data_IF_307885855347
#
_entry.id   IF_307885855347
#
_cell.length_a   1.000
_cell.length_b   1.000
_cell.length_c   1.000
_cell.angle_alpha   90.00
_cell.angle_beta   90.00
_cell.angle_gamma   90.00
#
_symmetry.space_group_name_H-M   'P 1'
#
loop_
_entity.id
_entity.type
_entity.pdbx_description
1 polymer ?
#
# COMPACT_ATOMS: atom_id res chain seq x y z
N UNK A 1 -5.05 -16.41 21.74
CA UNK A 1 -6.09 -15.75 20.45
C UNK A 1 -4.94 -13.91 20.25
N UNK A 2 -4.46 -14.10 19.28
CA UNK A 2 -3.28 -12.85 18.77
C UNK A 2 -4.07 -11.74 18.78
N UNK A 3 -3.77 -10.28 18.94
CA UNK A 3 -5.27 -9.42 19.02
C UNK A 3 -4.17 -8.14 17.95
N UNK A 4 -4.52 -7.90 17.02
CA UNK A 4 -3.70 -7.29 15.93
C UNK A 4 -4.86 -5.41 15.40
N UNK A 5 -4.19 -4.60 15.60
CA UNK A 5 -4.40 -3.28 15.15
C UNK A 5 -4.14 -3.20 13.48
N UNK A 6 -4.81 -3.22 12.89
CA UNK A 6 -5.01 -2.68 11.20
C UNK A 6 -5.36 -1.75 11.06
N UNK A 7 -4.29 -0.80 10.95
CA UNK A 7 -4.99 0.59 10.02
C UNK A 7 -5.18 0.65 8.64
N UNK A 8 -5.53 1.59 8.31
CA UNK A 8 -5.75 1.84 6.23
C UNK A 8 -6.36 0.47 6.02
N UNK A 9 -7.26 -0.31 7.24
CA UNK A 9 -8.06 -1.46 6.66
C UNK A 9 -8.88 -1.34 5.36
N UNK A 10 -9.31 -0.12 4.93
CA UNK A 10 -10.53 -0.37 3.99
C UNK A 10 -10.15 0.50 2.39
N UNK A 11 -8.75 0.36 3.17
CA UNK A 11 -7.66 0.90 1.62
C UNK A 11 -7.45 -0.63 0.68
N UNK A 12 -6.92 -0.54 0.08
CA UNK A 12 -6.05 -1.86 -1.42
C UNK A 12 -5.31 -2.31 -0.25
N UNK A 13 -4.36 -2.36 0.19
CA UNK A 13 -3.42 -3.32 0.68
C UNK A 13 -3.92 -3.78 2.01
N UNK A 14 -4.12 -2.87 2.79
CA UNK A 14 -5.00 -3.39 4.13
C UNK A 14 -6.61 -4.41 4.08
N UNK A 15 -6.89 -4.15 3.31
CA UNK A 15 -8.26 -5.12 2.90
C UNK A 15 -8.20 -6.17 2.21
N UNK A 16 -7.21 -6.36 1.65
CA UNK A 16 -6.29 -7.95 1.24
C UNK A 16 -5.73 -8.44 2.25
N UNK A 17 -5.04 -7.83 3.23
CA UNK A 17 -4.22 -8.23 4.38
C UNK A 17 -5.10 -8.83 5.55
N UNK A 18 -6.64 -7.86 5.43
CA UNK A 18 -7.46 -8.22 6.08
C UNK A 18 -7.72 -9.57 6.04
N UNK A 19 -8.15 -9.92 4.49
CA UNK A 19 -8.74 -11.20 3.91
C UNK A 19 -7.84 -12.10 3.94
N UNK A 20 -6.33 -12.16 3.90
CA UNK A 20 -5.68 -12.80 4.02
C UNK A 20 -5.43 -13.13 5.42
N UNK A 21 -5.55 -12.79 6.26
CA UNK A 21 -4.91 -13.00 7.86
C UNK A 21 -6.29 -14.32 8.26
N UNK A 22 -7.81 -13.52 7.75
CA UNK A 22 -8.89 -14.17 8.59
C UNK A 22 -8.80 -15.59 7.70
N UNK A 23 -8.12 -15.71 6.39
CA UNK A 23 -8.14 -16.63 5.59
C UNK A 23 -7.23 -17.54 6.43
N UNK A 24 -6.00 -17.16 6.97
CA UNK A 24 -5.29 -17.91 6.86
C UNK A 24 -4.60 -18.74 8.71
N UNK A 25 -5.28 -17.44 9.85
CA UNK A 25 -5.32 -17.69 11.26
C UNK A 25 -7.08 -17.96 11.75
N UNK A 26 -7.36 -18.71 12.18
CA UNK A 26 -8.75 -18.95 12.77
C UNK A 26 -8.85 -18.59 14.31
N UNK A 27 -7.69 -18.28 14.67
CA UNK A 27 -7.87 -17.50 16.47
C UNK A 27 -6.94 -16.86 16.06
N UNK A 28 -7.67 -15.28 15.59
CA UNK A 28 -7.07 -14.38 15.76
C UNK A 28 -7.87 -12.91 16.04
N UNK A 29 -7.50 -11.55 16.34
CA UNK A 29 -9.01 -10.72 16.39
C UNK A 29 -8.20 -9.49 15.62
N UNK A 30 -8.87 -9.27 15.02
CA UNK A 30 -8.59 -7.85 13.60
C UNK A 30 -9.16 -6.72 14.39
N UNK A 31 -8.66 -5.81 14.89
CA UNK A 31 -9.36 -4.10 14.95
C UNK A 31 -8.73 -3.61 14.19
N UNK A 32 -9.82 -3.34 13.00
CA UNK A 32 -9.68 -2.46 11.83
C UNK A 32 -9.97 -1.19 12.27
N UNK A 33 -9.01 -0.37 11.83
CA UNK A 33 -9.31 1.29 12.12
C UNK A 33 -8.95 1.79 10.76
N UNK A 34 -9.91 2.22 10.03
CA UNK A 34 -9.75 3.54 9.29
C UNK A 34 -10.39 4.78 9.01
N UNK A 35 -10.23 5.62 8.33
CA UNK A 35 -10.24 7.01 8.62
C UNK A 35 -11.92 7.13 7.68
N UNK A 36 -12.03 6.51 6.39
CA UNK A 36 -12.72 6.39 5.44
C UNK A 36 -12.56 7.74 4.85
N UNK A 37 -11.31 7.63 3.77
CA UNK A 37 -11.04 8.90 2.84
C UNK A 37 -11.60 8.31 1.65
N UNK A 38 -11.23 9.31 0.67
CA UNK A 38 -11.10 9.30 -0.75
C UNK A 38 -11.05 7.77 -1.37
N UNK A 39 -9.83 7.01 -0.36
CA UNK A 39 -9.66 5.32 -1.23
C UNK A 39 -9.88 4.51 0.23
N UNK A 40 -10.67 4.82 0.94
CA UNK A 40 -10.78 3.71 2.08
C UNK A 40 -12.66 3.30 1.89
N UNK A 41 -13.07 2.50 1.66
CA UNK A 41 -14.37 1.53 1.16
C UNK A 41 -14.44 0.90 1.86
N UNK A 42 -15.80 0.50 2.57
CA UNK A 42 -16.01 -0.48 3.06
C UNK A 42 -16.88 -1.55 2.48
N UNK A 43 -17.17 -1.29 1.02
CA UNK A 43 -17.03 -2.92 0.33
C UNK A 43 -15.88 -3.27 0.20
N UNK A 44 -14.59 -3.07 0.49
CA UNK A 44 -13.49 -3.87 0.43
C UNK A 44 -13.30 -5.33 1.31
N UNK A 45 -14.35 -4.61 2.34
CA UNK A 45 -14.74 -5.40 3.91
C UNK A 45 -15.72 -6.05 3.93
N UNK A 46 -16.59 -5.94 2.68
CA UNK A 46 -18.35 -6.69 2.48
C UNK A 46 -18.21 -8.02 2.92
N UNK A 47 -17.02 -9.16 2.38
CA UNK A 47 -17.45 -10.12 2.38
C UNK A 47 -16.53 -10.90 4.23
N UNK A 48 -16.28 -10.38 4.53
CA UNK A 48 -15.80 -10.36 6.34
C UNK A 48 -16.61 -9.33 7.57
N UNK A 49 -17.75 -8.56 7.13
CA UNK A 49 -18.07 -8.09 7.58
C UNK A 49 -18.87 -8.42 9.09
N UNK A 50 -19.52 -9.43 8.78
CA UNK A 50 -20.36 -10.64 10.08
C UNK A 50 -18.93 -12.16 10.55
N UNK A 51 -18.31 -11.51 9.68
CA UNK A 51 -16.83 -12.51 10.60
C UNK A 51 -16.72 -11.87 12.45
N UNK A 52 -16.90 -12.85 13.25
CA UNK A 52 -16.46 -12.50 14.64
C UNK A 52 -15.68 -11.79 15.01
N UNK A 53 -14.19 -12.37 14.30
CA UNK A 53 -12.62 -12.00 14.60
C UNK A 53 -12.55 -10.36 13.89
N UNK A 54 -13.34 -10.02 12.94
CA UNK A 54 -13.10 -9.33 12.13
C UNK A 54 -14.26 -8.06 12.91
N UNK A 55 -13.36 -6.61 13.36
CA UNK A 55 -13.99 -5.43 14.39
C UNK A 55 -13.60 -4.45 13.49
N UNK A 56 -14.47 -3.33 12.75
CA UNK A 56 -14.27 -2.32 12.57
C UNK A 56 -14.66 -1.17 13.28
N UNK A 57 -13.83 -0.22 12.83
CA UNK A 57 -13.86 1.15 13.76
C UNK A 57 -13.72 2.20 12.64
N UNK A 58 -14.48 2.92 12.78
CA UNK A 58 -14.43 4.24 11.90
C UNK A 58 -13.28 5.29 12.62
N UNK A 59 -12.33 6.26 12.39
CA UNK A 59 -11.74 6.96 12.90
C UNK A 59 -10.57 7.14 12.05
N UNK A 60 -9.59 8.34 12.82
CA UNK A 60 -8.45 9.21 12.64
C UNK A 60 -7.55 8.05 13.43
N UNK A 61 -5.96 7.96 12.50
CA UNK A 61 -5.16 7.42 13.68
C UNK A 61 -3.92 8.69 14.43
N UNK A 62 -4.36 9.62 13.75
CA UNK A 62 -3.98 11.39 14.27
C UNK A 62 -5.14 11.48 15.81
N UNK A 63 -6.07 11.08 16.04
CA UNK A 63 -7.20 10.56 17.22
C UNK A 63 -6.26 10.06 18.26
N UNK A 64 -6.11 11.00 19.16
CA UNK A 64 -5.63 10.71 20.37
C UNK A 64 -6.45 9.95 21.06
N UNK A 65 -7.60 10.10 21.85
CA UNK A 65 -8.54 9.65 22.80
C UNK A 65 -8.97 7.90 22.23
N UNK A 66 -9.06 8.52 20.28
CA UNK A 66 -9.31 7.07 20.37
C UNK A 66 -8.59 5.97 20.12
N UNK A 67 -6.76 6.31 19.72
CA UNK A 67 -6.49 5.02 19.63
C UNK A 67 -6.06 4.64 21.22
N UNK A 68 -5.92 5.70 22.14
CA UNK A 68 -5.44 5.16 23.51
C UNK A 68 -6.68 4.68 23.80
N UNK A 69 -8.16 5.05 23.53
CA UNK A 69 -9.05 3.87 24.23
C UNK A 69 -9.16 2.71 23.99
N UNK A 70 -8.96 2.54 22.55
CA UNK A 70 -8.55 0.56 21.42
C UNK A 70 -7.56 0.14 22.11
N UNK A 71 -5.95 0.92 22.59
CA UNK A 71 -5.07 -0.13 23.06
C UNK A 71 -5.62 -0.42 24.29
N UNK A 72 -6.07 0.47 24.99
CA UNK A 72 -7.14 0.41 26.71
C UNK A 72 -7.69 -0.74 26.77
N UNK A 73 -8.67 -0.91 25.35
CA UNK A 73 -9.84 -1.85 25.37
C UNK A 73 -9.16 -3.21 24.96
N UNK A 74 -7.99 -3.24 23.99
CA UNK A 74 -8.46 -4.87 23.12
C UNK A 74 -6.63 -5.36 23.28
N UNK A 75 -5.65 -4.73 24.32
CA UNK A 75 -4.61 -5.23 24.72
C UNK A 75 -3.86 -5.56 23.50
N UNK A 76 -3.42 -4.71 22.30
CA UNK A 76 -3.21 -5.33 21.27
C UNK A 76 -1.36 -5.90 21.39
N UNK A 77 -1.07 -7.17 20.56
CA UNK A 77 -0.14 -8.02 20.19
C UNK A 77 0.69 -7.38 19.15
N UNK A 78 0.11 -6.78 18.35
CA UNK A 78 0.51 -6.30 16.68
C UNK A 78 0.09 -4.98 16.68
N UNK A 79 0.52 -4.09 15.82
CA UNK A 79 0.22 -2.83 15.40
C UNK A 79 0.31 -2.88 14.10
N UNK A 80 -0.19 -3.07 12.75
CA UNK A 80 0.25 -3.29 11.51
C UNK A 80 -0.14 -2.23 10.76
N UNK A 81 0.10 -0.59 10.57
CA UNK A 81 0.03 0.72 9.90
C UNK A 81 0.10 0.64 8.72
N UNK A 82 -0.56 0.74 8.03
CA UNK A 82 -1.32 1.08 6.27
C UNK A 82 -1.27 2.26 6.28
N UNK A 83 -2.39 3.12 7.01
CA UNK A 83 -3.38 4.21 7.03
C UNK A 83 -2.10 5.08 6.26
N UNK A 84 -2.23 6.01 5.59
CA UNK A 84 -1.37 6.62 4.62
C UNK A 84 -2.45 7.26 3.66
N UNK A 85 -1.94 8.62 3.64
CA UNK A 85 -1.90 9.42 2.32
C UNK A 85 -1.13 8.96 0.76
N UNK A 86 -1.32 8.64 -0.44
CA UNK A 86 -0.75 7.73 -0.49
C UNK A 86 -0.81 8.06 -1.94
N UNK A 87 -1.04 9.22 -2.84
CA UNK A 87 -1.23 9.25 -4.18
C UNK A 87 -0.21 10.54 -4.15
N UNK A 88 0.62 10.50 -5.36
CA UNK A 88 1.54 11.38 -5.46
C UNK A 88 1.28 13.04 -6.41
N UNK A 89 0.19 12.87 -6.73
CA UNK A 89 -0.26 14.31 -7.58
C UNK A 89 -1.42 15.32 -6.73
N UNK A 90 -1.75 14.02 -5.43
CA UNK A 90 -2.42 14.94 -4.73
C UNK A 90 -1.27 15.28 -3.94
N UNK A 91 -0.23 14.59 -2.93
CA UNK A 91 0.66 15.08 -2.14
C UNK A 91 1.41 16.81 -2.79
N UNK A 92 1.38 16.85 -4.91
CA UNK A 92 2.08 18.09 -4.95
C UNK A 92 0.83 18.75 -5.01
N UNK A 93 -0.64 18.43 -4.81
CA UNK A 93 -1.26 19.82 -4.67
C UNK A 93 -1.33 19.89 -3.38
N UNK A 94 -1.75 19.26 -2.34
CA UNK A 94 -1.96 19.38 -0.69
C UNK A 94 -0.93 18.52 -0.26
N UNK A 95 0.47 18.80 0.03
CA UNK A 95 1.13 18.51 1.18
C UNK A 95 1.11 18.47 2.61
N UNK A 96 0.84 18.90 3.07
CA UNK A 96 0.64 19.22 4.50
C UNK A 96 -0.71 17.85 5.28
N UNK A 97 -1.79 17.52 4.51
CA UNK A 97 -2.13 16.20 4.89
C UNK A 97 -1.42 15.01 4.64
N UNK A 98 -0.17 14.79 4.03
CA UNK A 98 0.19 13.59 4.09
C UNK A 98 1.50 14.02 5.15
N UNK A 99 1.47 15.36 5.74
CA UNK A 99 2.47 15.24 6.96
C UNK A 99 1.26 14.71 8.37
N UNK A 100 0.44 15.61 8.35
CA UNK A 100 -0.34 15.00 9.12
C UNK A 100 -0.98 13.71 9.12
N UNK A 101 -1.12 13.01 8.03
CA UNK A 101 -1.76 11.35 8.19
C UNK A 101 -0.55 10.78 8.08
N UNK A 102 0.54 10.85 7.33
CA UNK A 102 1.91 9.68 7.36
C UNK A 102 2.79 10.11 8.60
N UNK A 103 3.03 11.33 9.11
CA UNK A 103 3.98 11.63 10.00
C UNK A 103 3.09 11.38 11.64
N UNK A 104 2.31 12.31 11.70
CA UNK A 104 1.78 12.68 12.98
C UNK A 104 1.20 11.82 13.09
N UNK A 105 0.63 10.99 12.37
CA UNK A 105 -0.46 9.63 12.70
C UNK A 105 0.53 8.72 13.11
N UNK A 106 1.55 8.23 12.44
CA UNK A 106 2.39 7.12 12.86
C UNK A 106 2.73 7.32 14.13
N UNK A 107 3.60 8.84 14.06
CA UNK A 107 4.07 9.19 16.00
C UNK A 107 3.24 9.18 16.80
N UNK A 108 1.49 9.48 16.25
CA UNK A 108 0.58 8.94 17.55
C UNK A 108 0.68 7.61 18.12
N UNK A 109 0.48 6.74 17.02
CA UNK A 109 0.37 5.34 17.07
C UNK A 109 1.95 5.11 17.81
N UNK A 110 3.04 5.00 17.90
CA UNK A 110 3.70 4.39 17.71
C UNK A 110 4.32 4.94 19.59
N UNK A 111 3.39 6.22 19.89
CA UNK A 111 3.45 6.44 21.34
C UNK A 111 2.16 5.90 22.17
N UNK A 112 1.29 5.58 21.52
CA UNK A 112 0.24 5.01 22.11
C UNK A 112 1.29 3.41 22.19
N UNK A 113 1.46 2.91 21.55
CA UNK A 113 1.72 1.53 21.54
C UNK A 113 2.94 1.41 22.38
N UNK A 114 3.86 2.31 22.68
CA UNK A 114 4.86 2.67 23.69
C UNK A 114 4.12 2.87 25.40
N UNK A 115 3.27 3.15 25.24
CA UNK A 115 2.79 3.79 26.25
C UNK A 115 1.95 2.23 27.00
N UNK A 116 1.45 1.39 26.04
CA UNK A 116 0.43 0.62 26.34
C UNK A 116 1.67 -0.78 26.58
N UNK A 117 3.05 -1.12 25.97
CA UNK A 117 3.41 -1.95 25.93
C UNK A 117 4.83 -2.10 26.20
N UNK A 118 5.60 -0.65 27.19
CA UNK A 118 6.80 -0.57 27.91
C UNK A 118 6.32 -0.45 29.38
N UNK A 119 6.91 -1.08 30.10
CA UNK A 119 6.72 -1.33 31.24
C UNK A 119 8.12 -0.05 32.39
N UNK A 120 7.55 0.58 32.79
CA UNK A 120 8.51 1.68 33.34
C UNK A 120 9.21 1.10 34.35
N UNK A 121 8.42 0.42 35.43
CA UNK A 121 9.09 0.34 36.77
C UNK A 121 10.61 -0.95 36.28
N UNK A 122 9.93 -2.06 35.48
CA UNK A 122 10.64 -3.41 34.85
C UNK A 122 11.59 -2.74 33.93
N UNK A 123 11.60 -1.49 33.57
CA UNK A 123 12.28 -0.95 32.26
C UNK A 123 12.32 -2.15 30.81
N UNK A 124 11.31 -2.70 31.13
CA UNK A 124 11.57 -4.03 29.72
C UNK A 124 10.18 -3.58 28.84
N UNK A 125 9.98 -3.97 27.59
CA UNK A 125 8.88 -4.20 26.72
C UNK A 125 8.35 -5.71 27.49
N UNK A 126 6.86 -5.33 27.07
CA UNK A 126 5.80 -6.89 27.18
C UNK A 126 6.28 -7.66 26.00
N UNK A 127 6.74 -9.27 25.96
CA UNK A 127 6.85 -10.23 25.24
C UNK A 127 5.70 -10.33 24.16
N UNK A 128 6.05 -10.44 23.25
CA UNK A 128 5.14 -10.75 22.05
C UNK A 128 4.21 -9.65 21.65
N UNK A 129 4.76 -8.61 21.57
CA UNK A 129 4.50 -6.93 21.03
C UNK A 129 5.18 -6.52 19.84
N UNK A 130 4.64 -5.88 18.80
CA UNK A 130 5.20 -5.63 17.96
C UNK A 130 4.48 -4.40 17.08
N UNK A 131 5.34 -3.47 16.49
CA UNK A 131 5.12 -2.45 15.43
C UNK A 131 5.43 -2.41 14.18
N UNK A 132 4.35 -2.47 13.07
CA UNK A 132 5.23 -2.67 11.56
C UNK A 132 4.45 -1.36 11.22
N UNK A 133 5.44 -1.12 10.27
CA UNK A 133 5.18 -0.17 9.64
C UNK A 133 5.63 -0.20 7.73
N UNK A 134 4.40 -0.38 7.28
CA UNK A 134 3.86 -0.62 5.70
C UNK A 134 4.62 0.70 5.30
N UNK A 135 5.56 0.59 4.04
CA UNK A 135 6.61 1.34 3.74
C UNK A 135 6.84 1.30 1.85
N UNK A 136 7.10 2.35 1.68
CA UNK A 136 7.71 2.43 0.15
C UNK A 136 8.99 2.49 -0.24
N UNK A 137 9.23 1.52 -1.35
CA UNK A 137 10.44 2.19 -2.27
C UNK A 137 10.87 3.37 -2.72
N UNK A 138 10.01 4.30 -3.00
CA UNK A 138 9.75 5.32 -2.79
C UNK A 138 10.69 6.67 -2.30
N UNK A 139 10.87 6.06 -1.00
CA UNK A 139 11.91 6.75 0.40
C UNK A 139 13.15 6.96 -0.66
N UNK A 140 14.12 5.54 -1.25
CA UNK A 140 14.86 5.64 -1.27
C UNK A 140 15.23 6.62 -2.25
N UNK A 141 14.65 7.34 -3.48
CA UNK A 141 14.66 7.97 -4.66
C UNK A 141 14.72 7.57 -5.76
N UNK A 142 15.47 7.77 -6.88
CA UNK A 142 15.49 7.45 -8.15
C UNK A 142 16.72 6.47 -8.20
N UNK A 143 16.58 5.41 -9.34
CA UNK A 143 18.04 4.25 -9.69
C UNK A 143 18.10 4.58 -10.84
N UNK A 144 19.52 4.72 -11.03
CA UNK A 144 20.28 4.94 -13.05
C UNK A 144 19.24 3.63 -13.37
N UNK A 145 20.15 3.43 -14.60
CA UNK A 145 19.71 2.48 -15.36
C UNK A 145 20.21 0.93 -15.00
N UNK A 146 21.28 0.60 -13.91
CA UNK A 146 21.55 -0.25 -13.15
C UNK A 146 21.50 -0.73 -11.71
N UNK A 147 21.23 -1.22 -11.10
CA UNK A 147 21.75 -1.65 -9.53
C UNK A 147 19.90 -1.64 -9.16
N UNK A 148 19.88 -2.09 -7.61
CA UNK A 148 18.73 -2.14 -6.63
C UNK A 148 18.95 -1.37 -5.36
N UNK A 149 17.81 -0.93 -4.86
CA UNK A 149 18.04 -0.19 -3.49
C UNK A 149 17.96 -1.40 -2.80
N UNK A 150 19.13 -1.36 -1.69
CA UNK A 150 19.17 -2.22 -0.67
C UNK A 150 18.63 -1.87 0.37
N UNK A 151 18.50 -2.52 1.77
CA UNK A 151 17.86 -1.99 3.05
C UNK A 151 18.83 -1.13 3.45
N UNK A 152 19.82 -1.11 3.39
CA UNK A 152 21.33 0.38 3.90
C UNK A 152 21.48 1.56 2.58
N UNK A 153 20.36 1.67 1.44
CA UNK A 153 20.63 2.58 0.72
C UNK A 153 20.23 4.12 1.54
N UNK A 154 20.66 4.79 1.37
CA UNK A 154 20.39 6.14 2.22
C UNK A 154 18.70 6.36 1.51
N UNK A 155 17.98 6.91 2.58
CA UNK A 155 16.95 7.76 2.06
C UNK A 155 17.09 9.43 1.75
N UNK A 156 16.36 9.48 -0.08
CA UNK A 156 16.80 10.20 -0.92
C UNK A 156 15.39 10.74 -1.77
N UNK A 157 14.22 10.65 -0.80
CA UNK A 157 12.64 11.03 -1.27
C UNK A 157 12.70 11.97 -2.25
N UNK A 158 11.81 12.24 -3.36
CA UNK A 158 11.79 13.29 -4.40
C UNK A 158 10.23 13.91 -4.34
N UNK A 159 9.37 13.35 -4.03
CA UNK A 159 8.20 13.66 -4.09
C UNK A 159 7.83 14.24 -2.18
N UNK A 160 6.43 15.15 -2.12
CA UNK A 160 6.12 15.09 -0.90
C UNK A 160 5.75 13.91 -0.16
N UNK A 161 5.23 13.33 -0.78
CA UNK A 161 4.43 11.49 -0.54
C UNK A 161 5.44 11.23 0.19
N UNK A 162 6.74 10.91 -0.95
CA UNK A 162 8.02 10.05 -0.36
C UNK A 162 8.65 10.55 0.70
N UNK A 163 8.87 11.78 1.23
CA UNK A 163 9.42 12.65 2.15
C UNK A 163 8.56 12.21 3.42
N UNK A 164 7.16 11.95 3.02
CA UNK A 164 6.19 12.06 4.55
C UNK A 164 6.20 10.59 4.56
N UNK A 165 6.61 9.83 3.97
CA UNK A 165 6.72 8.00 4.51
C UNK A 165 8.20 8.00 4.54
N UNK A 166 9.26 8.32 4.14
CA UNK A 166 10.64 8.65 4.80
C UNK A 166 10.55 9.49 6.39
N UNK A 167 9.97 10.02 6.37
CA UNK A 167 9.69 10.79 7.61
C UNK A 167 9.25 10.12 8.39
N UNK A 168 8.33 9.06 7.93
CA UNK A 168 7.52 8.04 9.19
C UNK A 168 8.42 7.18 9.16
N UNK A 169 9.21 6.59 8.55
CA UNK A 169 9.81 5.81 8.52
C UNK A 169 11.31 6.05 9.82
N UNK A 170 11.64 7.24 9.60
CA UNK A 170 12.68 7.97 10.14
C UNK A 170 12.05 7.60 11.71
N UNK A 171 10.61 8.18 11.91
CA UNK A 171 10.23 8.10 13.51
C UNK A 171 9.81 6.51 14.26
N UNK A 172 10.07 5.68 13.25
CA UNK A 172 9.90 4.44 13.53
C UNK A 172 11.12 3.79 14.26
N UNK A 173 12.17 3.87 13.26
CA UNK A 173 13.40 3.67 13.54
C UNK A 173 13.92 4.64 14.92
N UNK A 174 13.75 5.82 15.16
CA UNK A 174 14.09 6.53 15.93
C UNK A 174 13.64 6.44 17.46
N UNK A 175 12.24 5.41 17.33
CA UNK A 175 11.91 4.87 18.44
C UNK A 175 12.43 3.59 19.23
N UNK A 176 12.54 2.94 18.33
CA UNK A 176 13.08 1.61 18.44
C UNK A 176 14.87 1.97 19.08
N UNK A 177 15.63 3.05 18.37
CA UNK A 177 16.76 3.49 18.86
C UNK A 177 16.86 3.92 20.00
N UNK A 178 16.13 5.20 20.40
CA UNK A 178 15.78 5.64 21.15
C UNK A 178 15.30 4.77 22.78
N UNK A 179 14.26 4.18 22.02
CA UNK A 179 13.33 3.23 23.50
C UNK A 179 13.53 1.51 23.28
N UNK A 180 14.11 0.85 22.48
CA UNK A 180 13.99 -0.22 22.22
C UNK A 180 12.72 -0.79 21.64
N UNK A 181 12.13 0.07 21.22
CA UNK A 181 10.60 -0.41 20.76
C UNK A 181 11.00 -1.55 19.62
N UNK A 182 10.19 -2.50 19.99
CA UNK A 182 9.87 -3.57 19.09
C UNK A 182 9.16 -3.81 17.81
N UNK A 183 9.96 -3.08 16.83
CA UNK A 183 9.54 -2.61 15.45
C UNK A 183 10.42 -3.25 14.25
N UNK A 184 9.55 -3.42 13.15
CA UNK A 184 9.87 -3.45 11.80
C UNK A 184 9.34 -2.56 11.08
N UNK A 185 9.96 -2.37 9.54
CA UNK A 185 9.10 -1.59 8.79
C UNK A 185 9.39 -2.28 7.25
N UNK A 186 8.88 -2.91 6.56
CA UNK A 186 9.02 -3.10 4.79
C UNK A 186 8.73 -2.11 4.16
N UNK A 187 9.58 -2.48 3.29
CA UNK A 187 9.46 -1.08 1.83
C UNK A 187 8.66 -2.21 0.58
N UNK A 188 8.16 -1.53 0.00
CA UNK A 188 7.17 -2.65 -0.54
C UNK A 188 7.37 -1.64 -2.30
N UNK A 189 7.95 -2.70 -3.44
CA UNK A 189 7.47 -1.92 -4.84
C UNK A 189 6.32 -1.53 -5.26
N UNK A 190 6.20 -1.27 -6.11
CA UNK A 190 4.42 -1.03 -6.71
C UNK A 190 3.60 -2.04 -6.97
N UNK A 191 2.45 -2.19 -5.55
CA UNK A 191 1.52 -2.86 -5.67
C UNK A 191 0.39 -3.14 -6.85
N UNK A 192 -0.10 -4.11 -7.18
CA UNK A 192 -1.23 -4.33 -8.04
C UNK A 192 -2.39 -5.66 -7.65
N UNK A 193 -3.84 -5.44 -7.73
CA UNK A 193 -4.38 -6.69 -7.86
C UNK A 193 -5.56 -6.00 -7.59
N UNK A 194 -6.78 -7.38 -6.69
CA UNK A 194 -8.19 -6.43 -6.06
C UNK A 194 -8.37 -5.47 -5.25
N UNK A 195 -9.30 -4.61 -5.62
CA UNK A 195 -9.25 -3.56 -4.30
C UNK A 195 -8.77 -2.41 -4.64
N UNK A 196 -7.54 -1.83 -5.90
CA UNK A 196 -6.87 -0.66 -6.12
C UNK A 196 -7.90 0.31 -6.48
N UNK A 197 -7.74 1.23 -6.15
CA UNK A 197 -8.95 2.72 -6.07
C UNK A 197 -8.12 3.06 -8.10
N UNK A 198 -9.09 3.55 -8.19
CA UNK A 198 -8.90 3.30 -9.96
C UNK A 198 -8.04 4.67 -10.86
N UNK A 199 -7.47 5.23 -9.60
CA UNK A 199 -6.47 6.94 -9.62
C UNK A 199 -5.26 5.59 -10.30
N UNK A 200 -4.97 4.61 -9.70
CA UNK A 200 -3.91 4.24 -9.27
C UNK A 200 -3.98 3.68 -11.37
N UNK A 201 -1.86 3.62 -12.07
CA UNK A 201 -2.16 2.90 -13.41
C UNK A 201 -2.93 1.67 -13.60
N UNK A 202 -2.93 0.51 -13.39
CA UNK A 202 -3.51 -0.44 -13.46
C UNK A 202 -5.13 -0.57 -13.62
N UNK A 203 -5.56 -0.42 -12.25
CA UNK A 203 -7.40 -0.54 -12.73
C UNK A 203 -7.78 0.82 -13.13
N UNK A 204 -7.06 1.71 -13.42
CA UNK A 204 -7.38 3.25 -14.34
C UNK A 204 -7.67 2.74 -15.65
N UNK A 205 -6.56 1.76 -15.96
CA UNK A 205 -6.43 1.37 -17.15
C UNK A 205 -7.35 0.60 -17.89
N UNK A 206 -8.20 -0.52 -17.05
CA UNK A 206 -8.88 -1.72 -17.29
C UNK A 206 -9.91 -0.50 -17.34
N UNK A 207 -10.18 0.19 -16.34
CA UNK A 207 -11.78 0.97 -16.49
C UNK A 207 -11.78 1.58 -17.79
N UNK A 208 -10.66 2.41 -17.74
CA UNK A 208 -10.78 3.60 -19.59
C UNK A 208 -10.85 2.52 -20.43
N UNK A 209 -10.23 1.59 -20.91
CA UNK A 209 -10.47 0.25 -21.73
C UNK A 209 -11.54 0.00 -22.44
N UNK A 210 -12.21 -0.29 -20.92
CA UNK A 210 -13.99 -0.95 -20.95
C UNK A 210 -14.69 0.14 -21.89
N UNK A 211 -14.31 1.09 -21.64
CA UNK A 211 -15.43 2.62 -21.96
C UNK A 211 -14.96 3.28 -23.02
N UNK A 212 -14.39 2.42 -23.58
CA UNK A 212 -12.79 3.26 -24.72
C UNK A 212 -12.90 4.48 -24.54
N UNK A 213 -12.03 4.84 -23.27
CA UNK A 213 -11.90 6.31 -22.97
C UNK A 213 -10.46 6.02 -23.38
N UNK A 214 -9.80 7.46 -23.29
CA UNK A 214 -8.13 7.77 -23.56
C UNK A 214 -7.23 7.14 -22.26
N UNK A 215 -6.22 6.51 -22.84
CA UNK A 215 -5.41 6.17 -21.74
C UNK A 215 -4.05 7.11 -21.71
N UNK A 216 -4.40 7.75 -20.69
CA UNK A 216 -2.95 9.22 -20.51
C UNK A 216 -1.62 8.24 -19.83
N UNK A 217 -0.85 8.59 -20.83
CA UNK A 217 0.37 7.49 -20.55
C UNK A 217 1.56 9.12 -20.08
N UNK A 218 1.99 9.68 -18.90
CA UNK A 218 2.42 10.23 -18.24
C UNK A 218 4.48 10.60 -19.37
N UNK A 219 4.42 11.24 -20.18
CA UNK A 219 5.70 11.57 -21.04
C UNK A 219 5.31 10.57 -22.26
N UNK A 220 6.64 9.75 -21.83
CA UNK A 220 6.74 8.62 -22.87
C UNK A 220 6.38 7.13 -22.80
N UNK A 221 6.23 7.37 -21.50
CA UNK A 221 5.73 5.82 -20.71
C UNK A 221 6.87 4.89 -20.21
N UNK A 222 7.59 5.09 -20.59
CA UNK A 222 9.28 4.15 -20.32
C UNK A 222 9.84 4.42 -18.53
N UNK A 223 9.33 4.71 -17.76
CA UNK A 223 9.15 4.84 -16.61
C UNK A 223 8.89 3.32 -15.95
N UNK A 224 9.94 3.08 -15.58
CA UNK A 224 10.18 1.64 -15.09
C UNK A 224 9.97 1.20 -13.57
N UNK A 225 8.68 0.02 -13.48
CA UNK A 225 8.42 0.15 -11.82
C UNK A 225 8.46 -1.77 -11.83
N UNK A 226 8.87 -1.65 -10.27
CA UNK A 226 9.14 -3.16 -10.58
C UNK A 226 7.63 -3.72 -9.77
N UNK A 227 6.61 -4.64 -10.08
CA UNK A 227 4.96 -5.16 -10.05
C UNK A 227 5.20 -5.81 -8.87
N UNK A 228 4.47 -5.80 -7.68
CA UNK A 228 4.26 -6.54 -6.86
C UNK A 228 2.85 -7.26 -6.73
N UNK A 229 2.25 -8.59 -6.89
CA UNK A 229 1.01 -8.74 -6.85
C UNK A 229 0.57 -8.79 -5.23
N UNK A 230 -0.56 -8.11 -4.94
CA UNK A 230 -0.79 -7.91 -3.51
C UNK A 230 -0.90 -8.89 -2.59
N UNK A 231 -1.48 -9.82 -3.00
CA UNK A 231 -1.37 -11.56 -2.02
C UNK A 231 0.19 -11.94 -1.47
N UNK A 232 1.07 -11.62 -2.67
CA UNK A 232 2.35 -11.88 -2.40
C UNK A 232 3.39 -11.19 -0.96
N UNK A 233 2.32 -9.12 -1.66
CA UNK A 233 3.17 -8.38 0.04
C UNK A 233 2.00 -8.61 1.23
N UNK A 234 0.87 -9.28 1.36
CA UNK A 234 0.06 -9.92 2.10
C UNK A 234 1.05 -10.87 3.10
N UNK A 235 1.57 -11.87 2.25
CA UNK A 235 2.63 -12.99 2.56
C UNK A 235 3.74 -12.32 3.29
N UNK A 236 4.47 -11.33 2.44
CA UNK A 236 5.55 -10.63 3.13
C UNK A 236 5.08 -9.89 4.57
N UNK A 237 4.71 -9.49 4.58
CA UNK A 237 3.60 -8.71 6.00
C UNK A 237 3.68 -9.38 6.94
N UNK A 238 2.43 -11.05 7.32
CA UNK A 238 2.63 -11.33 7.78
C UNK A 238 3.72 -12.43 8.46
N UNK A 239 5.10 -12.59 7.42
CA UNK A 239 5.94 -12.86 7.72
C UNK A 239 7.27 -11.97 8.65
N UNK A 240 7.05 -11.02 8.20
CA UNK A 240 7.99 -9.85 9.15
C UNK A 240 7.01 -9.26 10.24
N UNK A 241 6.16 -9.64 10.32
CA UNK A 241 4.90 -8.98 11.60
C UNK A 241 5.47 -10.34 12.25
N UNK A 242 5.50 -11.65 12.26
CA UNK A 242 5.74 -12.63 13.24
C UNK A 242 7.01 -13.36 13.25
N UNK A 243 7.95 -12.78 12.08
CA UNK A 243 9.26 -13.79 12.30
C UNK A 243 10.44 -12.63 11.95
N UNK A 244 10.22 -11.29 11.35
CA UNK A 244 11.13 -10.89 11.39
C UNK A 244 11.84 -10.25 12.28
N UNK A 245 13.16 -9.82 12.19
CA UNK A 245 14.43 -9.60 13.51
C UNK A 245 13.97 -8.05 14.01
N UNK A 246 13.84 -7.70 15.16
CA UNK A 246 13.45 -6.80 16.00
C UNK A 246 14.40 -5.83 15.37
N UNK A 247 13.70 -4.40 15.03
CA UNK A 247 14.40 -3.03 14.51
C UNK A 247 15.07 -2.96 13.03
N UNK A 248 14.86 -4.18 12.22
CA UNK A 248 14.79 -4.37 10.87
C UNK A 248 13.97 -4.35 9.82
N UNK A 249 14.62 -3.13 8.92
CA UNK A 249 14.06 -2.94 7.51
C UNK A 249 14.29 -4.21 6.71
N UNK A 250 12.85 -4.23 5.72
CA UNK A 250 12.40 -5.58 4.54
C UNK A 250 12.38 -4.90 3.59
N UNK A 251 12.86 -4.72 2.25
CA UNK A 251 12.75 -4.86 1.12
C UNK A 251 11.24 -5.88 0.64
N UNK A 252 10.48 -5.65 -0.22
CA UNK A 252 9.76 -6.12 -0.11
C UNK A 252 9.19 -5.81 -1.92
N UNK A 253 9.94 -6.58 -2.77
CA UNK A 253 9.54 -6.32 -4.69
C UNK A 253 9.28 -8.08 -5.30
N UNK A 254 8.81 -7.56 -6.33
CA UNK A 254 8.23 -8.17 -7.12
C UNK A 254 9.25 -8.96 -8.16
N UNK A 255 10.22 -8.86 -8.70
CA UNK A 255 11.29 -9.01 -9.43
C UNK A 255 10.36 -8.96 -10.49
N UNK A 256 9.49 -8.35 -10.89
CA UNK A 256 9.30 -7.83 -12.11
C UNK A 256 8.57 -6.15 -12.58
N UNK A 257 10.01 -6.35 -12.89
CA UNK A 257 10.58 -4.69 -13.73
C UNK A 257 9.80 -4.38 -15.18
N UNK A 258 9.18 -3.61 -15.37
CA UNK A 258 8.63 -3.52 -16.35
C UNK A 258 8.33 -1.86 -16.92
N UNK A 259 8.57 -1.12 -18.27
CA UNK A 259 7.66 -0.13 -18.34
C UNK A 259 6.38 0.54 -18.48
N UNK A 260 5.85 1.33 -17.95
CA UNK A 260 4.63 1.80 -17.47
C UNK A 260 3.95 1.54 -19.31
N UNK A 261 4.63 1.87 -20.35
CA UNK A 261 3.51 1.61 -21.29
C UNK A 261 3.46 0.01 -22.18
N UNK A 262 4.72 -0.78 -21.16
CA UNK A 262 3.92 -2.00 -21.48
C UNK A 262 2.97 -2.77 -20.64
N UNK A 263 2.61 -1.95 -19.51
CA UNK A 263 2.18 -2.23 -18.90
C UNK A 263 0.47 -1.97 -19.40
N UNK A 264 0.19 -0.70 -19.88
CA UNK A 264 -0.93 -0.19 -20.79
C UNK A 264 -1.10 -0.87 -22.12
N UNK A 265 -0.01 -1.47 -22.36
CA UNK A 265 -0.45 -2.71 -23.73
C UNK A 265 -0.74 -4.10 -23.49
N UNK A 266 -0.06 -4.06 -22.40
CA UNK A 266 -0.72 -5.68 -21.86
C UNK A 266 -1.99 -5.52 -21.33
N UNK A 267 -2.48 -4.51 -21.06
CA UNK A 267 -3.83 -4.87 -20.59
C UNK A 267 -5.18 -4.29 -21.67
N UNK A 268 -4.75 -3.68 -22.88
CA UNK A 268 -5.15 -3.50 -23.82
C UNK A 268 -5.53 -4.84 -24.81
N UNK A 269 -4.13 -5.51 -25.12
CA UNK A 269 -4.19 -6.96 -26.00
C UNK A 269 -4.71 -7.94 -24.74
N UNK A 270 -5.22 -8.07 -23.42
CA UNK A 270 -5.69 -8.58 -22.74
C UNK A 270 -7.29 -8.35 -22.50
N UNK A 271 -8.05 -7.16 -22.84
CA UNK A 271 -8.86 -7.17 -22.96
C UNK A 271 -9.71 -7.01 -24.06
N UNK A 272 -8.94 -6.43 -25.02
CA UNK A 272 -9.08 -6.95 -26.63
C UNK A 272 -9.38 -8.20 -26.77
N UNK A 273 -8.95 -9.21 -26.35
CA UNK A 273 -8.96 -10.94 -26.03
C UNK A 273 -10.09 -11.37 -25.81
N UNK A 274 -10.46 -10.75 -24.42
CA UNK A 274 -11.44 -11.25 -23.24
C UNK A 274 -12.75 -10.62 -24.12
N UNK A 275 -13.22 -9.53 -24.47
CA UNK A 275 -13.93 -8.65 -24.63
C UNK A 275 -14.56 -9.11 -25.86
N UNK A 276 -13.50 -9.18 -27.15
CA UNK A 276 -14.02 -9.65 -29.14
C UNK A 276 -14.33 -8.27 -29.27
N UNK A 277 -13.50 -7.02 -29.07
CA UNK A 277 -13.91 -5.86 -28.72
C UNK A 277 -12.88 -4.61 -29.59
N UNK A 278 -12.83 -4.97 -31.51
CA UNK A 278 -12.34 -4.16 -32.22
C UNK A 278 -11.73 -2.63 -31.91
N UNK A 279 -13.06 -1.86 -30.68
CA UNK A 279 -12.69 -0.64 -30.66
C UNK A 279 -11.51 -0.48 -29.59
N UNK A 280 -11.12 -1.70 -29.07
CA UNK A 280 -9.86 -1.71 -28.10
C UNK A 280 -8.17 -1.79 -29.04
N UNK A 281 -7.99 -0.52 -28.67
CA UNK A 281 -6.74 -1.14 -29.59
C UNK A 281 -5.47 0.38 -28.94
N UNK A 282 -4.18 0.06 -29.32
CA UNK A 282 -3.41 1.37 -29.12
C UNK A 282 -3.59 2.73 -29.31
N UNK A 283 -4.74 2.60 -30.04
CA UNK A 283 -5.29 4.15 -30.64
C UNK A 283 -5.53 4.76 -29.46
N UNK A 284 -6.40 4.31 -28.32
CA UNK A 284 -6.62 4.50 -27.14
C UNK A 284 -5.46 5.48 -26.34
N UNK A 285 -4.29 5.20 -26.51
CA UNK A 285 -3.00 5.57 -25.77
C UNK A 285 -2.82 7.08 -26.08
N UNK A 286 -2.91 7.80 -25.03
CA UNK A 286 -3.00 9.62 -25.28
C UNK A 286 -1.57 9.71 -24.68
N UNK A 287 -0.21 10.36 -25.11
CA UNK A 287 0.67 10.63 -24.10
C UNK A 287 -0.11 12.10 -23.66
N UNK A 288 0.35 12.47 -22.12
CA UNK A 288 0.18 13.46 -21.49
C UNK A 288 1.67 13.85 -20.92
N UNK A 289 1.63 15.88 -20.67
CA UNK A 289 2.66 15.94 -19.97
C UNK A 289 3.23 14.88 -18.81
N UNK A 290 4.46 15.44 -18.86
CA UNK A 290 5.01 14.43 -17.52
C UNK A 290 4.88 14.56 -16.28
N UNK A 291 5.08 14.26 -14.78
CA UNK A 291 4.46 14.23 -13.93
C UNK A 291 6.04 15.16 -12.82
N UNK A 292 5.99 16.28 -12.41
CA UNK A 292 6.95 16.93 -11.83
C UNK A 292 7.52 15.51 -10.82
N UNK A 293 8.61 15.65 -10.46
CA UNK A 293 9.55 15.33 -9.91
C UNK A 293 9.03 13.59 -10.28
N UNK A 294 9.13 12.81 -11.67
CA UNK A 294 8.83 11.84 -11.50
C UNK A 294 10.18 11.10 -12.13
N UNK A 295 10.45 10.34 -11.10
CA UNK A 295 11.64 9.29 -11.17
C UNK A 295 11.29 8.34 -12.35
N UNK A 296 12.87 7.85 -12.79
CA UNK A 296 12.49 7.26 -13.61
C UNK A 296 12.43 5.78 -14.03
N UNK A 297 13.16 5.30 -12.72
CA UNK A 297 13.14 3.32 -12.18
C UNK A 297 13.11 3.75 -11.20
N UNK A 298 12.52 2.72 -10.50
CA UNK A 298 12.53 1.95 -8.95
C UNK A 298 12.74 0.37 -9.05
N UNK A 299 13.58 0.05 -8.38
CA UNK A 299 13.95 -1.77 -7.98
C UNK A 299 14.80 -2.36 -6.69
N UNK A 300 13.85 -2.87 -6.35
CA UNK A 300 14.36 -2.97 -4.86
C UNK A 300 14.98 -4.56 -4.83
N UNK A 301 15.94 -4.61 -4.15
CA UNK A 301 16.27 -6.32 -3.58
C UNK A 301 15.94 -6.57 -2.54
N UNK A 302 14.92 -7.77 -2.84
CA UNK A 302 14.54 -8.77 -1.47
C UNK A 302 15.28 -9.77 -1.02
N UNK A 303 16.50 -9.61 -1.08
CA UNK A 303 17.41 -10.68 -0.20
C UNK A 303 17.28 -11.25 0.64
N UNK A 304 17.27 -9.86 1.51
CA UNK A 304 17.83 -10.21 2.87
C UNK A 304 15.62 -10.96 3.17
N UNK A 305 14.82 -10.19 3.15
CA UNK A 305 13.44 -11.27 3.59
C UNK A 305 13.59 -12.75 3.13
N UNK A 306 14.40 -12.71 2.14
CA UNK A 306 14.50 -14.12 1.65
C UNK A 306 15.38 -14.89 2.49
N UNK A 307 16.33 -14.38 2.86
CA UNK A 307 17.44 -14.98 3.76
C UNK A 307 17.36 -15.45 5.05
N UNK A 308 16.49 -14.57 5.18
CA UNK A 308 15.70 -14.17 7.12
C UNK A 308 14.42 -15.10 7.20
N UNK A 309 14.06 -15.08 6.15
CA UNK A 309 12.60 -15.27 6.50
C UNK A 309 12.08 -16.61 5.38
N UNK A 310 12.73 -16.84 4.61
CA UNK A 310 12.15 -17.35 3.39
C UNK A 310 11.39 -17.20 1.90
N UNK A 311 10.65 -15.44 2.37
CA UNK A 311 9.70 -15.25 1.27
C UNK A 311 10.63 -14.85 0.33
N UNK A 312 9.67 -15.28 -0.77
CA UNK A 312 9.73 -14.43 -2.37
C UNK A 312 8.43 -14.78 -2.97
N UNK A 313 8.45 -13.56 -4.08
CA UNK A 313 7.31 -13.35 -4.62
C UNK A 313 6.47 -14.59 -5.35
N UNK A 314 5.90 -15.02 -5.17
CA UNK A 314 5.59 -16.37 -6.19
C UNK A 314 4.09 -16.47 -7.38
N UNK A 315 3.87 -15.01 -7.32
CA UNK A 315 3.17 -14.79 -8.72
C UNK A 315 3.88 -13.76 -9.74
N UNK A 316 4.08 -14.51 -10.95
CA UNK A 316 4.69 -13.59 -11.91
C UNK A 316 3.81 -12.75 -12.59
N UNK A 317 4.53 -11.72 -13.00
CA UNK A 317 3.40 -10.24 -13.98
C UNK A 317 2.46 -10.88 -14.58
N UNK A 318 3.04 -11.50 -15.56
CA UNK A 318 2.00 -12.47 -17.02
C UNK A 318 0.55 -13.47 -16.15
N UNK A 319 0.59 -13.70 -14.65
CA UNK A 319 -0.04 -14.52 -14.47
C UNK A 319 -1.23 -13.23 -13.26
N UNK A 320 -0.14 -12.32 -12.53
CA UNK A 320 -1.00 -11.54 -12.05
C UNK A 320 -1.96 -10.45 -12.55
N UNK A 321 -1.42 -10.23 -13.80
CA UNK A 321 -2.53 -9.23 -14.34
C UNK A 321 -3.51 -9.62 -14.52
N UNK A 322 -3.18 -11.07 -15.27
CA UNK A 322 -4.62 -12.25 -15.37
C UNK A 322 -5.73 -11.87 -14.54
N UNK A 323 -5.17 -12.31 -13.14
CA UNK A 323 -5.98 -12.04 -12.00
C UNK A 323 -6.71 -11.03 -11.66
N UNK A 324 -5.65 -10.20 -12.38
CA UNK A 324 -6.31 -8.90 -11.62
C UNK A 324 -7.70 -8.31 -12.47
N UNK A 325 -7.24 -8.27 -13.99
CA UNK A 325 -8.15 -8.02 -15.05
C UNK A 325 -9.45 -8.36 -14.73
N UNK A 326 -9.26 -10.22 -14.51
CA UNK A 326 -10.52 -11.08 -14.16
C UNK A 326 -11.25 -10.87 -13.18
N UNK A 327 -10.29 -10.06 -11.88
CA UNK A 327 -11.49 -9.63 -11.21
C UNK A 327 -12.10 -7.82 -11.13
N UNK A 328 -11.42 -7.21 -11.83
CA UNK A 328 -12.24 -6.26 -12.33
C UNK A 328 -13.71 -6.00 -13.16
N UNK A 329 -13.47 -7.54 -14.34
CA UNK A 329 -14.50 -7.75 -15.03
C UNK A 329 -15.55 -8.11 -14.58
N UNK A 330 -15.11 -8.99 -12.91
CA UNK A 330 -16.11 -9.67 -12.46
C UNK A 330 -16.49 -8.70 -11.55
N UNK A 331 -16.34 -7.58 -10.96
CA UNK A 331 -16.48 -6.76 -10.07
C UNK A 331 -16.95 -4.82 -10.47
N UNK A 332 -17.82 -5.36 -11.60
CA UNK A 332 -18.02 -3.84 -12.06
C UNK A 332 -18.59 -3.19 -11.29
N UNK A 333 -20.03 -3.97 -10.38
CA UNK A 333 -21.00 -2.38 -9.46
C UNK A 333 -19.33 -2.02 -8.32
N UNK A 334 -18.56 -2.48 -7.80
CA UNK A 334 -17.54 -2.13 -6.82
C UNK A 334 -16.74 -0.91 -7.99
N UNK A 335 -16.38 -0.70 -9.06
CA UNK A 335 -16.28 -0.38 -9.59
C UNK A 335 -16.83 0.71 -10.18
N UNK A 336 -18.28 1.02 -10.50
CA UNK A 336 -19.06 1.58 -10.92
C UNK A 336 -18.88 2.77 -9.57
N UNK A 337 -18.71 2.20 -8.26
CA UNK A 337 -19.25 2.52 -6.77
C UNK A 337 -18.33 3.73 -6.51
N UNK A 338 -17.20 3.07 -6.71
CA UNK A 338 -16.03 4.02 -6.79
C UNK A 338 -15.42 4.68 -7.40
N UNK A 339 -15.93 4.75 -9.11
CA UNK A 339 -15.59 5.86 -9.55
C UNK A 339 -16.97 6.86 -9.89
N UNK A 340 -17.53 6.75 -8.56
CA UNK A 340 -18.94 7.86 -8.56
C UNK A 340 -18.73 8.92 -8.26
N UNK A 341 -19.32 9.90 -7.96
CA UNK A 341 -19.09 11.25 -6.76
C UNK A 341 -17.73 11.91 -7.33
N UNK A 342 -17.41 12.21 -6.40
CA UNK A 342 -16.25 13.00 -5.93
C UNK A 342 -14.75 12.50 -6.88
N UNK A 343 -14.75 10.96 -7.29
CA UNK A 343 -13.77 10.29 -8.27
C UNK A 343 -13.71 11.28 -9.84
N UNK A 344 -15.22 11.45 -9.98
CA UNK A 344 -15.03 12.11 -11.46
C UNK A 344 -14.74 13.49 -11.54
N UNK A 345 -14.98 13.98 -10.29
CA UNK A 345 -14.37 15.57 -10.36
C UNK A 345 -12.63 15.67 -10.19
N UNK A 346 -12.16 14.84 -9.70
CA UNK A 346 -10.84 14.23 -9.34
C UNK A 346 -10.04 13.70 -11.19
N UNK A 347 -10.84 13.27 -11.52
CA UNK A 347 -10.79 12.38 -12.62
C UNK A 347 -10.67 13.40 -13.92
N UNK A 348 -11.18 14.50 -14.13
CA UNK A 348 -11.44 15.43 -14.92
C UNK A 348 -10.41 16.86 -14.37
N UNK A 349 -10.04 17.05 -13.13
CA UNK A 349 -9.16 17.56 -12.53
C UNK A 349 -7.91 17.20 -13.25
N UNK A 350 -6.97 16.25 -13.42
CA UNK A 350 -5.68 15.58 -13.61
C UNK A 350 -5.73 15.25 -15.49
N UNK A 351 -7.04 14.74 -16.09
CA UNK A 351 -6.75 14.35 -17.07
C UNK A 351 -7.44 15.39 -18.61
N UNK A 352 -9.12 16.07 -18.01
CA UNK A 352 -8.99 16.32 -19.12
C UNK A 352 -8.40 18.21 -19.29
N UNK A 353 -8.03 18.53 -18.73
CA UNK A 353 -7.37 19.97 -18.71
C UNK A 353 -5.95 19.56 -19.09
N UNK A 354 -5.55 18.51 -19.19
CA UNK A 354 -3.89 18.69 -19.66
C UNK A 354 -3.77 18.25 -21.43
#
# INVERSE_FOLDING_TARGET
MKKYLITGCAGFIGSNFVHYMLKKYPEILLVNLDKLTYAGNLENLKDVESDPRHVFVQGDICDKELVEGLFAKYDFDYVINFAAESHVDRSIKNPEIFVQSNVMGTVNLLQRAKEAWYDAEAKTWKEGKKYLQVSTDEVYGALGAEGFFMETTPLCPHSPYSSSKASADMFVMAFHDTYGMPINITRCSNNYGPYQFPEKLIPLMINNVKHHKQLPVYGDGMQIRDWLYVEDHCKAIDMVANGGKIGEVYNVGGHNERPNIFIVKTIINQLHDRLQDEGISEDLIKHVADRLGHDRRYGIDPTKIKNDLGWYPETPFEKGIVLTIDWYLNHQEWMDHVTSGDYQNYYQDMYKNK
#
